data_IF_546252156841
#
_entry.id   IF_546252156841
#
_cell.length_a   1.000
_cell.length_b   1.000
_cell.length_c   1.000
_cell.angle_alpha   90.00
_cell.angle_beta   90.00
_cell.angle_gamma   90.00
#
_symmetry.space_group_name_H-M   'P 1'
#
loop_
_entity.id
_entity.type
_entity.pdbx_description
1 polymer ?
#
# COMPACT_ATOMS: atom_id res chain seq x y z
N UNK A 1 5.97 -10.91 -24.10
CA UNK A 1 6.75 -11.00 -23.00
C UNK A 1 6.60 -10.01 -21.68
N UNK A 2 5.62 -10.16 -21.10
CA UNK A 2 5.50 -9.35 -19.79
C UNK A 2 4.41 -10.35 -18.77
N UNK A 3 4.60 -11.49 -18.67
CA UNK A 3 3.55 -12.17 -17.98
C UNK A 3 4.47 -12.85 -16.58
N UNK A 4 5.68 -12.24 -16.52
CA UNK A 4 6.50 -12.99 -15.41
C UNK A 4 6.31 -11.76 -13.75
N UNK A 5 5.83 -10.84 -14.09
CA UNK A 5 5.63 -10.06 -12.85
C UNK A 5 4.57 -10.60 -11.63
N UNK A 6 3.24 -11.02 -12.17
CA UNK A 6 2.23 -12.10 -12.02
C UNK A 6 2.77 -13.08 -10.82
N UNK A 7 3.91 -13.87 -11.19
CA UNK A 7 3.86 -15.10 -10.27
C UNK A 7 4.80 -14.98 -9.34
N UNK A 8 5.41 -14.31 -8.70
CA UNK A 8 5.88 -13.71 -7.62
C UNK A 8 4.82 -13.01 -5.91
N UNK A 9 3.88 -12.97 -6.80
CA UNK A 9 3.06 -12.20 -5.56
C UNK A 9 1.92 -13.57 -5.47
N UNK A 10 1.34 -14.34 -6.43
CA UNK A 10 0.97 -15.32 -6.14
C UNK A 10 1.39 -16.99 -6.28
N UNK A 11 2.62 -16.48 -6.14
CA UNK A 11 3.36 -17.73 -6.17
C UNK A 11 3.87 -18.15 -4.51
N UNK A 12 3.54 -16.92 -3.55
CA UNK A 12 3.92 -16.91 -1.83
C UNK A 12 2.55 -17.81 -1.32
N UNK A 13 0.83 -17.44 -1.91
CA UNK A 13 0.11 -17.41 -1.35
C UNK A 13 -0.09 -19.02 -1.70
N UNK A 14 0.07 -19.74 -3.52
CA UNK A 14 -1.06 -20.71 -3.85
C UNK A 14 0.32 -22.23 -3.73
N UNK A 15 -0.39 -23.06 -3.22
CA UNK A 15 0.47 -24.33 -2.73
C UNK A 15 0.25 -25.02 -4.47
N UNK A 16 1.55 -25.61 -5.25
CA UNK A 16 1.42 -26.11 -6.14
C UNK A 16 0.17 -26.81 -6.78
N UNK A 17 -0.84 -27.32 -6.13
CA UNK A 17 -2.27 -28.00 -6.51
C UNK A 17 -3.26 -26.40 -6.83
N UNK A 18 -3.02 -25.89 -6.66
CA UNK A 18 -3.48 -24.22 -6.78
C UNK A 18 -3.14 -23.55 -8.43
N UNK A 19 -2.02 -24.24 -8.85
CA UNK A 19 -1.16 -23.47 -9.72
C UNK A 19 -1.95 -23.88 -10.70
N UNK A 20 -2.52 -25.20 -11.03
CA UNK A 20 -3.04 -26.10 -11.90
C UNK A 20 -3.94 -25.42 -12.56
N UNK A 21 -5.40 -24.76 -11.60
CA UNK A 21 -6.53 -24.18 -11.52
C UNK A 21 -6.51 -22.72 -12.06
N UNK A 22 -5.73 -22.18 -12.35
CA UNK A 22 -5.80 -20.66 -12.69
C UNK A 22 -6.08 -19.99 -14.03
N UNK A 23 -7.49 -20.61 -14.25
CA UNK A 23 -8.45 -19.72 -15.15
C UNK A 23 -8.51 -18.24 -13.98
N UNK A 24 -8.21 -17.69 -15.40
CA UNK A 24 -7.86 -16.17 -14.74
C UNK A 24 -9.43 -15.50 -14.28
N UNK A 25 -10.74 -16.28 -14.06
CA UNK A 25 -11.82 -15.71 -13.84
C UNK A 25 -11.87 -15.82 -12.27
N UNK A 26 -11.22 -16.76 -11.54
CA UNK A 26 -11.17 -17.36 -10.03
C UNK A 26 -11.21 -15.92 -8.87
N UNK A 27 -10.67 -14.82 -9.43
CA UNK A 27 -10.31 -14.44 -8.12
C UNK A 27 -10.50 -12.78 -8.43
N UNK A 28 -11.01 -11.80 -7.56
CA UNK A 28 -10.71 -10.27 -7.63
C UNK A 28 -10.09 -9.98 -6.42
N UNK A 29 -9.19 -9.09 -7.46
CA UNK A 29 -8.06 -8.51 -6.95
C UNK A 29 -8.66 -7.13 -6.06
N UNK A 30 -7.60 -7.21 -4.95
CA UNK A 30 -7.56 -5.53 -3.61
C UNK A 30 -6.37 -5.48 -3.18
N UNK A 31 -5.90 -3.89 -3.77
CA UNK A 31 -4.60 -3.72 -2.67
C UNK A 31 -5.08 -3.02 -1.04
N UNK A 32 -4.26 -4.10 0.04
CA UNK A 32 -4.11 -3.36 0.79
C UNK A 32 -3.00 -2.31 1.26
N UNK A 33 -3.77 -1.12 1.63
CA UNK A 33 -2.17 0.19 1.58
C UNK A 33 -2.43 0.66 3.25
N UNK A 34 -0.96 0.90 3.78
CA UNK A 34 -0.50 1.05 4.97
C UNK A 34 0.06 2.69 5.30
N UNK A 35 -0.40 3.46 5.19
CA UNK A 35 -0.14 4.78 5.62
C UNK A 35 1.07 5.13 6.87
N UNK A 36 1.41 6.33 6.73
CA UNK A 36 2.57 6.70 8.09
C UNK A 36 3.68 5.91 8.86
N UNK A 37 3.88 4.79 8.32
CA UNK A 37 5.08 4.05 8.63
C UNK A 37 6.18 4.15 8.51
N UNK A 38 6.97 3.32 8.82
CA UNK A 38 7.57 2.44 9.52
C UNK A 38 7.32 2.57 11.18
N UNK A 39 6.69 2.06 11.91
CA UNK A 39 6.66 1.76 13.58
C UNK A 39 7.19 1.25 14.04
N UNK A 40 8.05 1.15 15.10
CA UNK A 40 8.60 -0.60 15.87
C UNK A 40 7.44 -1.24 16.18
N UNK A 41 6.50 -1.32 16.64
CA UNK A 41 5.61 -2.36 17.18
C UNK A 41 4.41 -2.72 16.37
N UNK A 42 3.80 -1.42 16.43
CA UNK A 42 2.77 -1.71 15.31
C UNK A 42 2.69 -2.44 14.11
N UNK A 43 4.22 -1.89 13.45
CA UNK A 43 4.28 -2.01 12.25
C UNK A 43 4.83 -3.77 12.08
N UNK A 44 5.57 -3.98 13.25
CA UNK A 44 6.07 -5.55 13.03
C UNK A 44 4.91 -6.19 13.52
N UNK A 45 3.61 -6.15 14.64
CA UNK A 45 2.88 -7.39 14.66
C UNK A 45 1.84 -6.97 13.41
N UNK A 46 1.58 -5.78 12.32
CA UNK A 46 0.96 -5.62 11.18
C UNK A 46 2.09 -6.90 10.82
N UNK A 47 3.14 -6.76 9.92
CA UNK A 47 3.67 -7.39 9.13
C UNK A 47 3.96 -9.33 9.45
N UNK A 48 3.63 -9.43 11.04
CA UNK A 48 3.82 -11.09 11.83
C UNK A 48 2.58 -11.72 11.17
N UNK A 49 0.84 -10.66 11.23
CA UNK A 49 -0.11 -10.95 10.57
C UNK A 49 -0.34 -11.05 9.48
N UNK A 50 0.29 -10.36 8.03
CA UNK A 50 0.56 -10.37 6.83
C UNK A 50 0.86 -11.65 6.43
N UNK A 51 2.34 -12.21 7.36
CA UNK A 51 2.54 -13.41 6.50
C UNK A 51 2.11 -14.14 7.48
N UNK A 52 1.40 -14.29 8.26
CA UNK A 52 0.66 -15.92 8.69
C UNK A 52 -0.80 -15.93 7.66
N UNK A 53 -0.89 -14.82 6.93
CA UNK A 53 -2.37 -14.67 6.40
C UNK A 53 -1.65 -15.07 4.59
N UNK A 54 -0.27 -15.27 4.38
CA UNK A 54 0.01 -15.17 3.02
C UNK A 54 -0.11 -13.91 2.38
N UNK A 55 -0.37 -13.13 2.86
CA UNK A 55 -0.91 -11.65 2.12
C UNK A 55 0.07 -10.67 2.13
N UNK A 56 0.28 -10.11 1.01
CA UNK A 56 1.11 -8.59 0.87
C UNK A 56 0.61 -7.33 0.92
N UNK A 57 0.76 -6.20 0.85
CA UNK A 57 0.49 -5.28 0.76
C UNK A 57 1.27 -4.16 0.48
N UNK A 58 0.98 -3.05 -0.02
CA UNK A 58 1.79 -1.53 0.06
C UNK A 58 2.23 -0.78 1.16
N UNK A 59 3.47 -0.25 1.35
CA UNK A 59 3.35 0.36 2.61
C UNK A 59 3.69 2.24 1.82
N UNK A 60 2.94 3.06 2.06
CA UNK A 60 2.95 4.38 2.00
C UNK A 60 4.41 4.99 3.18
N UNK A 61 5.85 4.91 2.81
CA UNK A 61 6.09 5.41 4.36
C UNK A 61 6.55 6.69 4.07
N UNK A 62 6.58 7.51 5.31
CA UNK A 62 7.64 8.50 5.75
C UNK A 62 8.73 8.75 6.04
N UNK A 63 9.85 9.62 5.38
CA UNK A 63 10.83 9.62 5.46
C UNK A 63 11.59 9.92 6.62
N UNK A 64 11.07 10.10 7.59
CA UNK A 64 11.42 10.85 8.95
C UNK A 64 11.38 9.24 9.54
N UNK A 65 10.52 8.55 9.57
CA UNK A 65 9.93 7.63 10.25
C UNK A 65 11.27 6.17 9.56
N UNK A 66 11.70 6.48 8.15
CA UNK A 66 12.49 5.39 7.70
C UNK A 66 13.55 5.52 8.77
N UNK A 67 14.04 7.15 8.63
CA UNK A 67 15.14 7.16 9.73
C UNK A 67 15.38 6.74 11.33
N UNK A 68 14.59 6.60 11.59
CA UNK A 68 13.78 6.47 13.05
C UNK A 68 13.99 4.60 13.44
N UNK A 69 13.02 4.13 11.97
CA UNK A 69 13.14 2.58 12.51
C UNK A 69 13.41 2.00 10.87
N UNK A 70 14.43 1.82 10.42
CA UNK A 70 15.04 1.64 9.37
C UNK A 70 15.11 0.09 8.99
N UNK A 71 15.54 -0.55 10.03
CA UNK A 71 15.04 -2.08 10.44
C UNK A 71 14.10 -2.65 10.03
N UNK A 72 13.23 -2.10 10.24
CA UNK A 72 11.77 -2.38 9.86
C UNK A 72 11.10 -1.91 8.64
N UNK A 73 11.70 -0.79 8.03
CA UNK A 73 11.33 -0.78 6.53
C UNK A 73 12.14 -1.77 5.77
N UNK A 74 13.25 -2.75 6.13
CA UNK A 74 14.18 -3.23 5.81
C UNK A 74 13.10 -4.53 5.97
N UNK A 75 12.56 -5.03 6.58
CA UNK A 75 11.60 -6.25 7.15
C UNK A 75 10.93 -5.93 6.10
N UNK A 76 9.99 -4.87 6.13
CA UNK A 76 8.59 -4.38 4.98
C UNK A 76 9.10 -5.10 3.37
N UNK A 77 10.38 -5.00 3.37
CA UNK A 77 11.13 -4.86 1.70
C UNK A 77 10.99 -6.60 1.68
N UNK A 78 11.64 -7.07 2.71
CA UNK A 78 12.51 -8.56 2.77
C UNK A 78 11.41 -9.47 2.69
N UNK A 79 10.34 -9.17 3.02
CA UNK A 79 8.99 -9.75 2.87
C UNK A 79 8.06 -9.61 2.14
N UNK A 80 8.56 -9.17 0.65
CA UNK A 80 7.86 -9.17 -0.45
C UNK A 80 6.40 -7.75 -0.47
N UNK A 81 6.65 -6.29 0.51
CA UNK A 81 5.93 -5.73 0.29
C UNK A 81 6.40 -5.00 -0.75
N UNK A 82 5.27 -3.94 -1.09
CA UNK A 82 5.92 -2.55 -1.68
C UNK A 82 6.29 -1.46 -0.98
N UNK A 83 7.33 -1.21 -1.38
CA UNK A 83 7.50 0.27 -0.48
C UNK A 83 7.60 1.85 -1.49
N UNK A 84 6.48 2.50 -0.81
CA UNK A 84 6.31 3.84 -1.40
C UNK A 84 6.59 4.76 -0.96
N UNK A 85 6.22 6.32 -1.45
CA UNK A 85 6.43 7.27 -0.86
C UNK A 85 5.27 8.31 -0.11
N UNK A 86 5.15 8.16 0.90
CA UNK A 86 4.38 9.03 2.14
C UNK A 86 4.73 10.46 2.04
N UNK A 87 6.07 11.33 1.06
CA UNK A 87 6.64 12.02 1.58
C UNK A 87 7.10 12.09 3.22
N UNK A 88 8.47 13.34 3.03
CA UNK A 88 9.42 13.27 3.83
C UNK A 88 9.24 13.37 5.58
N UNK A 89 8.02 14.26 5.58
CA UNK A 89 7.16 14.54 6.78
C UNK A 89 6.24 14.61 6.83
N UNK A 90 5.14 14.04 8.10
CA UNK A 90 3.84 13.82 7.58
C UNK A 90 3.11 15.50 7.97
N UNK A 91 3.28 16.50 7.34
CA UNK A 91 2.73 17.54 7.61
C UNK A 91 1.92 18.08 6.69
N UNK A 92 1.06 19.08 6.74
CA UNK A 92 0.12 19.65 5.87
C UNK A 92 0.72 20.68 5.07
N UNK A 93 0.60 20.11 3.50
CA UNK A 93 1.83 20.75 2.19
C UNK A 93 0.79 21.64 1.98
N UNK A 94 -0.53 22.12 1.83
CA UNK A 94 -0.99 23.18 1.27
C UNK A 94 -0.37 24.48 1.12
N UNK A 95 0.55 25.16 2.17
CA UNK A 95 1.51 26.42 2.26
C UNK A 95 2.52 25.95 1.93
N UNK A 96 3.29 24.48 1.44
CA UNK A 96 4.44 24.53 1.20
C UNK A 96 4.48 25.36 -0.34
N UNK A 97 5.94 25.30 -0.28
CA UNK A 97 6.34 25.80 -1.64
C UNK A 97 6.85 24.27 -3.24
N UNK A 98 6.60 24.41 -4.09
CA UNK A 98 6.70 23.43 -4.81
C UNK A 98 8.10 22.78 -4.61
N UNK A 99 9.28 23.50 -4.54
CA UNK A 99 10.92 23.40 -4.29
C UNK A 99 10.81 22.33 -3.28
N UNK A 100 9.96 23.29 -1.69
CA UNK A 100 10.37 21.72 -0.62
C UNK A 100 9.97 20.43 -0.64
N UNK A 101 8.46 20.69 -1.45
CA UNK A 101 8.03 19.64 -1.61
C UNK A 101 8.77 18.47 -2.27
N UNK A 102 9.44 18.73 -3.56
CA UNK A 102 10.44 18.28 -4.31
C UNK A 102 11.82 17.81 -3.91
N UNK A 103 11.84 18.40 -3.24
CA UNK A 103 12.98 18.50 -2.14
C UNK A 103 12.90 16.91 -0.98
N UNK A 104 12.06 17.34 -0.43
CA UNK A 104 11.47 16.14 0.26
C UNK A 104 10.78 14.90 -0.31
N UNK A 105 9.91 15.08 -1.40
CA UNK A 105 9.99 13.79 -2.16
C UNK A 105 11.10 13.07 -2.46
N UNK A 106 12.11 14.16 -2.99
CA UNK A 106 13.92 12.92 -3.56
C UNK A 106 14.00 12.55 -2.26
N UNK A 107 14.29 12.90 -0.77
CA UNK A 107 15.09 12.44 0.44
C UNK A 107 14.11 10.94 0.27
N UNK A 108 12.97 10.89 0.20
CA UNK A 108 11.73 9.90 0.52
C UNK A 108 12.38 8.83 -0.58
N UNK A 109 12.77 9.51 -1.94
CA UNK A 109 13.37 8.49 -2.90
C UNK A 109 14.25 8.14 -2.35
N UNK A 110 14.94 8.42 -2.25
CA UNK A 110 16.40 8.33 -2.11
C UNK A 110 16.89 7.03 -0.95
N UNK A 111 16.14 7.06 -0.01
CA UNK A 111 15.85 6.04 0.95
C UNK A 111 15.09 4.83 1.13
N UNK A 112 14.19 4.89 0.20
CA UNK A 112 13.85 3.59 -0.32
C UNK A 112 14.54 2.88 -1.39
N UNK A 113 15.00 3.71 -2.19
CA UNK A 113 15.91 3.38 -3.18
C UNK A 113 17.20 2.52 -2.48
N UNK A 114 17.58 2.84 -1.41
CA UNK A 114 18.84 2.03 -0.34
C UNK A 114 18.41 0.56 0.23
N UNK A 115 16.96 1.05 0.37
CA UNK A 115 16.51 -0.69 0.73
C UNK A 115 16.06 -1.44 -0.36
N UNK A 116 15.24 -0.90 -0.82
CA UNK A 116 14.17 -1.56 -2.00
C UNK A 116 15.19 -1.93 -3.33
N UNK A 117 16.26 -1.41 -3.27
CA UNK A 117 16.95 -1.36 -4.70
C UNK A 117 16.76 -0.51 -5.58
N UNK A 118 15.63 -0.42 -6.01
CA UNK A 118 14.72 0.73 -6.54
C UNK A 118 13.99 2.03 -6.23
N UNK A 119 13.98 3.33 -7.04
CA UNK A 119 13.16 3.80 -6.32
C UNK A 119 11.73 3.70 -6.15
N UNK A 120 10.77 4.28 -5.43
CA UNK A 120 9.10 4.45 -5.26
C UNK A 120 9.25 4.35 -6.44
N UNK A 121 7.55 3.80 -7.40
CA UNK A 121 7.08 4.08 -8.66
C UNK A 121 5.92 4.75 -8.07
N UNK A 122 5.25 5.37 -7.37
CA UNK A 122 4.20 6.30 -6.86
C UNK A 122 3.92 6.90 -5.14
N UNK A 123 2.96 7.52 -5.16
CA UNK A 123 3.40 8.33 -4.09
C UNK A 123 2.05 8.23 -3.77
N UNK A 124 1.65 8.81 -2.08
CA UNK A 124 0.49 9.34 -1.42
C UNK A 124 0.97 10.05 -0.91
N UNK A 125 0.00 11.55 -0.64
CA UNK A 125 -0.08 12.62 -0.23
C UNK A 125 -0.45 12.39 1.41
N UNK A 126 0.25 12.70 2.41
CA UNK A 126 -0.45 13.22 3.83
C UNK A 126 -1.27 14.08 3.70
N UNK A 127 -2.80 12.93 4.71
CA UNK A 127 -3.97 13.67 4.52
C UNK A 127 -4.61 14.09 3.19
N UNK A 128 -4.25 12.62 2.06
CA UNK A 128 -4.71 13.10 0.88
C UNK A 128 -4.66 14.56 0.09
N UNK A 129 -3.94 15.32 0.37
CA UNK A 129 -3.72 16.59 -0.24
C UNK A 129 -2.63 16.83 -1.00
N UNK A 130 -3.27 16.28 -2.71
CA UNK A 130 -2.39 15.68 -4.07
C UNK A 130 -2.30 16.90 -4.77
N UNK A 131 -2.93 17.92 -4.66
CA UNK A 131 -3.09 19.30 -5.43
C UNK A 131 -1.83 19.86 -5.03
N UNK A 132 -0.88 20.21 -3.69
CA UNK A 132 0.67 20.79 -3.84
C UNK A 132 1.12 19.41 -4.78
N UNK A 133 1.29 18.63 -4.02
CA UNK A 133 1.98 18.05 -4.96
C UNK A 133 2.00 17.60 -6.75
N UNK A 134 0.72 17.77 -7.39
CA UNK A 134 1.07 18.24 -9.02
C UNK A 134 1.48 19.43 -9.22
N UNK A 135 0.88 20.29 -8.42
CA UNK A 135 1.54 21.53 -8.48
C UNK A 135 3.07 21.63 -8.67
N UNK A 136 3.87 20.86 -7.66
CA UNK A 136 5.29 20.81 -7.41
C UNK A 136 5.36 19.99 -8.56
N UNK A 137 4.73 19.07 -9.41
CA UNK A 137 5.39 18.19 -10.63
C UNK A 137 6.52 17.21 -9.94
N UNK A 138 5.88 16.40 -8.71
CA UNK A 138 6.95 15.23 -7.95
C UNK A 138 7.10 14.42 -9.06
N UNK A 139 6.78 14.46 -10.18
CA UNK A 139 6.99 13.24 -11.14
C UNK A 139 6.43 11.72 -11.05
N UNK A 140 5.74 11.45 -9.88
CA UNK A 140 4.84 10.80 -9.62
C UNK A 140 3.40 10.22 -9.82
N UNK A 141 2.79 9.07 -9.74
CA UNK A 141 1.45 8.58 -9.69
C UNK A 141 1.14 8.91 -8.36
N UNK A 142 0.05 9.14 -7.89
CA UNK A 142 -0.71 9.55 -6.79
C UNK A 142 -1.39 9.00 -6.61
N UNK A 143 -1.36 8.05 -5.64
CA UNK A 143 -2.60 7.11 -4.51
C UNK A 143 -3.21 7.22 -3.84
N UNK A 144 -4.08 7.44 -4.33
CA UNK A 144 -5.48 7.71 -3.20
C UNK A 144 -6.06 6.02 -2.78
N UNK A 145 -7.52 5.85 -2.61
CA UNK A 145 -8.28 4.86 -1.78
C UNK A 145 -9.65 5.26 -2.48
N UNK A 146 -9.97 3.80 -2.16
CA UNK A 146 -11.77 3.45 -2.45
C UNK A 146 -12.62 3.48 -1.30
N UNK A 147 -11.88 2.31 -0.24
CA UNK A 147 -11.94 2.25 1.17
C UNK A 147 -11.11 2.87 1.89
N UNK A 148 -11.58 3.73 2.82
CA UNK A 148 -11.44 4.46 4.07
C UNK A 148 -11.72 3.69 4.92
N UNK A 149 -10.83 3.17 6.14
CA UNK A 149 -11.20 2.27 7.20
C UNK A 149 -11.25 2.79 8.30
N UNK A 150 -11.17 4.38 8.22
CA UNK A 150 -10.56 5.10 9.56
C UNK A 150 -10.11 4.82 10.61
N UNK A 151 -9.16 3.82 10.63
CA UNK A 151 -8.45 2.51 11.91
C UNK A 151 -7.64 3.54 12.38
N UNK A 152 -7.16 5.39 11.91
CA UNK A 152 -6.88 6.24 12.27
C UNK A 152 -7.25 6.23 13.65
N UNK A 153 -8.60 6.80 13.89
CA UNK A 153 -9.30 7.09 15.13
C UNK A 153 -9.93 6.38 16.21
N UNK A 154 -9.09 5.45 16.10
CA UNK A 154 -9.29 4.01 17.46
C UNK A 154 -10.35 2.92 17.03
N UNK A 155 -10.40 2.90 15.93
CA UNK A 155 -11.75 1.92 15.87
C UNK A 155 -11.51 0.50 16.50
N UNK A 156 -12.43 -0.20 16.69
CA UNK A 156 -12.51 -1.64 16.98
C UNK A 156 -11.83 -2.49 15.37
N UNK A 157 -11.51 -3.60 15.24
CA UNK A 157 -10.76 -4.31 13.99
C UNK A 157 -12.24 -4.43 13.90
N UNK A 158 -13.41 -5.24 14.20
CA UNK A 158 -14.89 -5.05 13.74
C UNK A 158 -15.58 -4.02 13.43
N UNK A 159 -15.45 -2.78 13.53
CA UNK A 159 -15.96 -1.66 12.50
C UNK A 159 -15.32 -1.37 11.38
N UNK A 160 -14.09 -1.32 11.71
CA UNK A 160 -12.90 -1.42 10.41
C UNK A 160 -13.48 -2.43 9.29
N UNK A 161 -14.13 -3.39 10.36
CA UNK A 161 -14.04 -4.54 8.92
C UNK A 161 -15.57 -4.39 8.43
N UNK A 162 -16.47 -3.78 9.27
CA UNK A 162 -17.87 -3.36 8.90
C UNK A 162 -17.44 -1.99 7.57
N UNK A 163 -16.40 -0.98 7.71
CA UNK A 163 -16.53 -0.36 6.16
C UNK A 163 -15.89 -0.94 4.95
N UNK A 164 -14.78 -2.20 4.87
CA UNK A 164 -14.55 -2.86 4.48
C UNK A 164 -15.63 -3.46 3.27
N UNK A 165 -16.48 -4.19 4.37
CA UNK A 165 -17.89 -5.24 3.65
C UNK A 165 -18.21 -4.57 3.09
N UNK A 166 -18.87 -3.03 3.59
CA UNK A 166 -19.62 -1.74 3.00
C UNK A 166 -19.19 -1.72 1.39
N UNK A 167 -17.87 -1.46 0.86
CA UNK A 167 -17.11 -0.79 0.09
C UNK A 167 -16.07 -1.45 -0.93
N UNK A 168 -15.66 -2.53 -0.38
CA UNK A 168 -15.07 -3.36 -1.10
C UNK A 168 -15.57 -3.52 -2.30
N UNK A 169 -14.63 -3.91 -3.43
CA UNK A 169 -15.20 -3.91 -4.73
C UNK A 169 -13.66 -4.58 -5.61
N UNK A 170 -14.04 -5.48 -6.68
CA UNK A 170 -12.68 -5.78 -7.55
C UNK A 170 -12.06 -4.39 -7.88
N UNK A 171 -10.67 -4.74 -7.57
CA UNK A 171 -10.21 -3.20 -7.96
C UNK A 171 -9.86 -2.30 -6.92
N UNK A 172 -10.00 -2.17 -5.45
CA UNK A 172 -10.45 -1.61 -4.69
C UNK A 172 -9.17 -0.92 -4.05
N UNK A 173 -8.51 -0.21 -3.45
CA UNK A 173 -7.55 0.13 -3.05
C UNK A 173 -7.68 0.53 -1.07
N UNK A 174 -7.50 -0.04 -0.44
CA UNK A 174 -8.26 -0.30 1.05
C UNK A 174 -7.24 0.88 2.05
N UNK A 175 -7.38 2.02 2.43
CA UNK A 175 -6.80 2.70 3.14
C UNK A 175 -6.54 2.04 4.64
N UNK A 176 -5.23 1.93 5.24
CA UNK A 176 -5.10 1.47 6.76
C UNK A 176 -3.78 2.19 7.04
N UNK A 177 -3.47 2.53 8.49
CA UNK A 177 -2.43 2.95 9.06
C UNK A 177 -1.44 2.04 9.72
N UNK A 178 -0.13 2.18 9.23
CA UNK A 178 0.17 0.88 10.26
C UNK A 178 1.02 1.57 11.66
N UNK A 179 0.78 2.54 11.79
CA UNK A 179 1.28 3.02 13.32
C UNK A 179 0.41 2.87 14.56
N UNK A 180 -0.72 2.31 13.82
CA UNK A 180 -2.22 1.83 15.27
C UNK A 180 -2.14 0.97 15.75
N UNK A 181 -1.73 0.21 16.97
CA UNK A 181 -2.00 -0.79 17.57
C UNK A 181 -3.07 -1.54 17.12
N UNK A 182 -4.52 -0.83 16.76
CA UNK A 182 -5.67 -1.70 16.72
C UNK A 182 -5.54 -2.56 14.58
N UNK A 183 -4.48 -1.66 13.63
CA UNK A 183 -4.48 -1.77 12.32
C UNK A 183 -3.57 -3.07 12.20
N UNK A 184 -2.69 -3.79 12.99
CA UNK A 184 -2.66 -4.96 12.64
C UNK A 184 -3.77 -6.21 13.07
N UNK A 185 -4.54 -6.19 13.92
CA UNK A 185 -6.06 -6.88 14.13
C UNK A 185 -6.73 -6.88 13.02
N UNK A 186 -7.04 -5.87 12.60
CA UNK A 186 -8.10 -5.30 11.38
C UNK A 186 -7.53 -5.55 10.40
N UNK A 187 -6.02 -5.68 9.83
CA UNK A 187 -5.96 -5.94 8.82
C UNK A 187 -5.94 -7.66 8.75
N UNK A 188 -5.57 -8.00 9.83
CA UNK A 188 -5.66 -9.83 10.07
C UNK A 188 -7.33 -10.13 9.53
N UNK A 189 -7.94 -10.13 9.72
CA UNK A 189 -9.46 -10.13 10.41
C UNK A 189 -10.12 -9.29 8.45
N UNK A 190 -9.39 -8.64 8.01
CA UNK A 190 -10.09 -8.57 7.00
C UNK A 190 -9.28 -9.20 5.56
N UNK A 191 -7.96 -9.71 6.12
CA UNK A 191 -7.17 -10.41 5.11
C UNK A 191 -8.12 -11.64 4.75
N UNK A 192 -8.46 -12.48 5.94
CA UNK A 192 -9.21 -13.49 6.30
C UNK A 192 -10.69 -13.49 5.39
N UNK A 193 -11.20 -12.68 5.76
CA UNK A 193 -12.52 -11.85 5.14
C UNK A 193 -12.53 -11.99 3.86
N UNK A 194 -11.44 -11.45 3.17
CA UNK A 194 -11.30 -10.84 2.03
C UNK A 194 -11.26 -12.29 1.21
N UNK A 195 -10.34 -13.11 1.57
CA UNK A 195 -10.02 -14.69 1.16
C UNK A 195 -11.46 -15.82 1.13
N UNK A 196 -11.56 -15.58 2.27
CA UNK A 196 -12.95 -16.11 2.03
C UNK A 196 -14.00 -15.79 1.15
N UNK A 197 -14.09 -14.75 0.68
CA UNK A 197 -15.25 -14.64 -0.14
C UNK A 197 -14.33 -14.03 -1.46
N UNK A 198 -13.31 -14.68 -2.20
CA UNK A 198 -12.64 -14.49 -3.34
C UNK A 198 -12.02 -13.28 -3.93
N UNK A 199 -11.69 -12.67 -2.81
CA UNK A 199 -10.18 -11.37 -3.21
C UNK A 199 -8.87 -11.98 -2.50
N UNK A 200 -8.02 -11.82 -3.41
CA UNK A 200 -6.79 -11.63 -3.09
C UNK A 200 -6.24 -10.47 -3.10
N UNK A 201 -5.38 -9.92 -2.00
CA UNK A 201 -4.43 -9.05 -1.77
C UNK A 201 -3.38 -8.96 -2.25
N UNK A 202 -2.90 -7.86 -2.93
CA UNK A 202 -1.92 -7.66 -3.93
C UNK A 202 -1.27 -6.57 -3.69
N UNK A 203 -0.29 -6.22 -4.30
CA UNK A 203 0.50 -4.80 -4.25
C UNK A 203 -0.61 -3.49 -5.26
N UNK A 204 0.01 -2.52 -5.00
CA UNK A 204 -0.88 -1.61 -5.88
C UNK A 204 -0.06 -1.84 -7.20
N UNK A 205 1.08 -2.07 -7.51
CA UNK A 205 1.68 -2.00 -8.85
C UNK A 205 0.95 -3.29 -9.30
N UNK A 206 0.76 -4.47 -9.33
CA UNK A 206 0.63 -5.87 -9.49
C UNK A 206 -0.99 -5.54 -9.05
N UNK A 207 -1.88 -4.82 -8.91
CA UNK A 207 -3.21 -4.70 -9.49
C UNK A 207 -3.57 -3.40 -10.64
N UNK A 208 -2.58 -2.62 -10.58
CA UNK A 208 -2.58 -1.34 -11.72
C UNK A 208 -2.55 -2.54 -12.79
N UNK A 209 -1.34 -3.26 -12.65
CA UNK A 209 -0.91 -3.93 -13.87
C UNK A 209 -1.96 -4.89 -14.29
N UNK A 210 -2.42 -5.77 -13.70
CA UNK A 210 -4.20 -6.76 -13.49
C UNK A 210 -4.60 -6.59 -14.41
N UNK A 211 -5.49 -4.99 -14.20
CA UNK A 211 -6.63 -4.37 -14.75
C UNK A 211 -5.76 -3.66 -15.63
N UNK A 212 -4.56 -3.58 -16.47
CA UNK A 212 -4.44 -3.13 -17.27
C UNK A 212 -4.31 -1.43 -17.32
N UNK A 213 -4.01 -0.86 -16.54
CA UNK A 213 -4.22 0.89 -16.52
C UNK A 213 -3.05 1.23 -16.39
N UNK A 214 -2.44 1.92 -16.79
CA UNK A 214 -1.03 2.79 -16.84
C UNK A 214 -1.13 3.92 -15.84
N UNK A 215 -0.42 3.51 -15.18
CA UNK A 215 -0.18 5.14 -13.70
C UNK A 215 0.11 6.05 -14.78
N UNK A 216 -0.42 7.17 -14.65
CA UNK A 216 0.69 8.14 -15.37
C UNK A 216 0.97 9.48 -14.05
N UNK A 217 2.50 9.65 -14.26
CA UNK A 217 2.68 11.01 -13.16
C UNK A 217 1.75 12.04 -13.09
N UNK A 218 1.82 12.57 -11.98
CA UNK A 218 0.90 13.75 -11.54
C UNK A 218 -0.44 13.63 -11.44
N UNK A 219 -0.94 12.08 -12.12
CA UNK A 219 -2.06 12.01 -12.29
C UNK A 219 -2.73 11.06 -10.41
N UNK A 220 -3.75 11.16 -10.57
CA UNK A 220 -3.92 10.68 -9.23
C UNK A 220 -4.95 9.31 -9.42
N UNK A 221 -5.16 8.39 -8.58
CA UNK A 221 -5.87 7.29 -8.50
C UNK A 221 -6.25 6.76 -7.59
N UNK A 222 -7.54 6.58 -7.41
CA UNK A 222 -8.15 5.81 -6.40
C UNK A 222 -8.90 4.53 -6.14
N UNK A 223 -8.80 3.72 -7.72
CA UNK A 223 -9.22 2.61 -8.27
C UNK A 223 -8.93 2.40 -9.37
N UNK A 224 -8.71 0.99 -9.32
CA UNK A 224 -7.52 0.23 -10.50
C UNK A 224 -8.73 -0.33 -11.68
N UNK A 225 -10.38 -0.35 -11.56
CA UNK A 225 -11.26 -0.48 -12.60
C UNK A 225 -11.57 0.77 -13.87
N UNK A 226 -11.20 0.46 -14.71
CA UNK A 226 -12.15 2.22 -15.33
C UNK A 226 -13.65 2.04 -15.53
#
# INVERSE_FOLDING_TARGET
MRVTVYYSALAGVLTDEARVQTDNSAYSLVALTFDDGPSYTPTARLLNNLRHTGAVGTFFLVGSRIDEYMDVAMRENDENHSLQSHHYVHTNTEKSTPERIRNYSQRVYDKIASIAGKPPIMMRPPYGLYEPFQRAKVNLPIIMWTVDTKDWTGKTPSVVLSAIKKDVRPGAIILMHDIKDNTAESARITVEYLQKHGYLCVTVEDLFAYYHVELEPNHHYAYAVK
#
